data_IF_832765650836
#
_entry.id   IF_832765650836
#
_cell.length_a   1.000
_cell.length_b   1.000
_cell.length_c   1.000
_cell.angle_alpha   90.00
_cell.angle_beta   90.00
_cell.angle_gamma   90.00
#
_symmetry.space_group_name_H-M   'P 1'
#
loop_
_entity.id
_entity.type
_entity.pdbx_description
1 polymer ?
#
# COMPACT_ATOMS: atom_id res chain seq x y z
N UNK A 1 3.29 13.73 -7.06
CA UNK A 1 4.91 13.66 -6.70
C UNK A 1 5.01 13.30 -7.99
N UNK A 2 6.58 13.79 -8.02
CA UNK A 2 7.44 13.71 -9.76
C UNK A 2 8.70 12.67 -9.25
N UNK A 3 8.90 12.32 -9.73
CA UNK A 3 9.83 11.35 -9.56
C UNK A 3 11.20 11.93 -10.94
N UNK A 4 12.63 12.27 -10.38
CA UNK A 4 13.89 12.32 -11.00
C UNK A 4 14.28 11.14 -12.16
N UNK A 5 13.49 10.51 -12.83
CA UNK A 5 13.64 9.79 -13.41
C UNK A 5 13.05 9.46 -15.33
N UNK A 6 13.86 9.33 -16.07
CA UNK A 6 13.24 9.21 -17.07
C UNK A 6 11.94 8.25 -17.66
N UNK A 7 11.38 8.39 -18.87
CA UNK A 7 10.38 7.32 -19.41
C UNK A 7 11.10 6.30 -19.20
N UNK A 8 10.32 5.36 -19.01
CA UNK A 8 10.73 4.10 -19.58
C UNK A 8 12.07 3.38 -19.32
N UNK A 9 12.57 3.44 -17.55
CA UNK A 9 13.64 3.38 -17.36
C UNK A 9 14.51 2.28 -16.51
N UNK A 10 12.93 1.65 -15.75
CA UNK A 10 13.15 0.66 -15.10
C UNK A 10 12.00 -0.48 -15.37
N UNK A 11 12.88 -1.66 -15.39
CA UNK A 11 12.33 -2.93 -15.57
C UNK A 11 11.27 -3.55 -14.41
N UNK A 12 11.40 -3.32 -12.78
CA UNK A 12 10.97 -3.58 -12.29
C UNK A 12 10.91 -2.44 -11.29
N UNK A 13 9.93 -1.77 -10.04
CA UNK A 13 9.96 -0.67 -9.17
C UNK A 13 9.08 -2.02 -7.88
N UNK A 14 9.73 -1.49 -6.87
CA UNK A 14 8.84 -2.06 -5.79
C UNK A 14 8.46 -0.89 -4.71
N UNK A 15 7.74 -1.27 -4.41
CA UNK A 15 7.47 -0.59 -2.79
C UNK A 15 6.56 -1.20 -2.01
N UNK A 16 7.20 -0.92 -0.73
CA UNK A 16 7.14 -1.49 0.51
C UNK A 16 6.50 -0.65 1.30
N UNK A 17 5.22 -1.08 1.80
CA UNK A 17 5.15 0.39 3.45
C UNK A 17 4.73 1.44 2.78
N UNK A 18 5.15 1.83 1.12
CA UNK A 18 5.09 3.21 1.24
C UNK A 18 4.18 3.96 0.24
N UNK A 19 2.91 2.70 -0.15
CA UNK A 19 1.77 3.64 -1.17
C UNK A 19 0.92 4.54 -0.02
N UNK A 20 0.99 4.19 0.95
CA UNK A 20 -0.06 4.79 2.04
C UNK A 20 -0.15 5.89 2.10
N UNK A 21 1.31 6.74 2.29
CA UNK A 21 1.51 7.77 2.59
C UNK A 21 1.86 8.80 0.89
N UNK A 22 1.55 8.30 -0.03
CA UNK A 22 1.22 9.27 -0.97
C UNK A 22 0.02 10.37 -1.11
N UNK A 23 0.24 11.23 -1.39
CA UNK A 23 -0.55 12.56 -0.78
C UNK A 23 -1.90 12.29 -2.15
N UNK A 24 -1.45 12.00 -3.26
CA UNK A 24 -2.14 11.75 -4.42
C UNK A 24 -1.70 10.14 -5.26
N UNK A 25 -2.75 9.12 -4.38
CA UNK A 25 -2.15 7.51 -4.51
C UNK A 25 -2.26 7.29 -6.55
N UNK A 26 -3.28 8.09 -6.85
CA UNK A 26 -3.65 8.04 -8.89
C UNK A 26 -2.45 8.91 -9.16
N UNK A 27 -1.99 9.65 -9.33
CA UNK A 27 -0.88 10.11 -9.92
C UNK A 27 0.44 9.62 -9.11
N UNK A 28 0.90 9.69 -8.07
CA UNK A 28 1.87 8.64 -7.65
C UNK A 28 1.86 6.96 -8.04
N UNK A 29 1.22 6.44 -8.72
CA UNK A 29 0.67 5.14 -8.95
C UNK A 29 0.95 5.38 -10.94
N UNK A 30 0.45 6.57 -11.49
CA UNK A 30 0.29 6.84 -12.89
C UNK A 30 2.19 7.59 -12.78
N UNK A 31 2.97 8.22 -11.87
CA UNK A 31 4.62 8.74 -11.81
C UNK A 31 5.11 7.18 -12.09
N UNK A 32 4.63 6.04 -11.34
CA UNK A 32 5.72 4.90 -11.19
C UNK A 32 5.83 4.42 -12.66
N UNK A 33 4.32 4.38 -13.34
CA UNK A 33 3.68 3.79 -14.71
C UNK A 33 4.67 4.47 -15.72
N UNK A 34 4.97 5.70 -15.79
CA UNK A 34 5.79 6.42 -16.29
C UNK A 34 7.11 6.04 -16.79
N UNK A 35 7.62 5.64 -15.45
CA UNK A 35 8.92 5.64 -15.24
C UNK A 35 9.39 3.95 -15.73
N UNK A 36 8.34 3.03 -15.81
CA UNK A 36 8.50 1.92 -15.92
C UNK A 36 8.18 1.81 -17.27
N UNK A 37 9.41 0.58 -17.83
CA UNK A 37 9.41 0.15 -19.32
C UNK A 37 8.47 -0.23 -19.81
N UNK A 38 7.69 -0.81 -21.26
CA UNK A 38 6.55 -1.78 -21.20
C UNK A 38 7.00 -2.88 -21.17
N UNK A 39 6.14 -3.70 -20.59
CA UNK A 39 6.01 -4.67 -19.76
C UNK A 39 6.79 -5.05 -18.53
N UNK A 40 7.29 -3.99 -17.95
CA UNK A 40 7.94 -3.99 -16.50
C UNK A 40 6.87 -4.05 -15.28
N UNK A 41 7.23 -4.23 -14.31
CA UNK A 41 6.60 -4.67 -12.81
C UNK A 41 6.62 -3.62 -11.94
N UNK A 42 5.43 -3.61 -11.64
CA UNK A 42 5.50 -2.79 -9.78
C UNK A 42 4.98 -4.20 -8.70
N UNK A 43 5.26 -4.01 -8.08
CA UNK A 43 5.31 -4.73 -6.99
C UNK A 43 5.05 -3.70 -5.43
N UNK A 44 3.77 -4.34 -5.41
CA UNK A 44 3.69 -3.19 -3.90
C UNK A 44 3.24 -4.14 -2.96
N UNK A 45 4.16 -3.88 -1.62
CA UNK A 45 3.59 -4.53 -0.89
C UNK A 45 2.86 -3.83 0.46
N UNK A 46 2.00 -4.04 0.88
CA UNK A 46 1.18 -2.92 1.92
C UNK A 46 0.45 -3.33 3.34
N UNK A 47 0.13 -2.71 4.09
CA UNK A 47 -1.06 -2.73 4.86
C UNK A 47 -2.27 -3.14 3.83
N UNK A 48 -3.11 -3.99 4.28
CA UNK A 48 -4.83 -4.32 3.63
C UNK A 48 -5.75 -3.87 4.50
N UNK A 49 -7.09 -3.82 4.58
CA UNK A 49 -7.81 -3.89 5.35
C UNK A 49 -8.06 -5.63 5.40
N UNK A 50 -8.44 -5.83 6.49
CA UNK A 50 -8.15 -7.50 6.60
C UNK A 50 -9.57 -8.59 6.66
N UNK A 51 -9.56 -9.42 6.54
CA UNK A 51 -10.91 -10.15 6.00
C UNK A 51 -12.28 -10.18 7.35
N UNK A 52 -12.84 -10.37 6.56
CA UNK A 52 -14.55 -9.05 7.65
C UNK A 52 -14.69 -9.32 8.91
N UNK A 53 -14.45 -11.37 8.95
CA UNK A 53 -14.41 -11.51 10.68
C UNK A 53 -13.12 -10.80 11.82
N UNK A 54 -12.36 -10.64 11.11
CA UNK A 54 -10.93 -10.76 11.74
C UNK A 54 -11.10 -9.17 12.13
N UNK A 55 -11.37 -8.22 11.25
CA UNK A 55 -11.18 -7.13 11.24
C UNK A 55 -11.77 -6.09 12.59
N UNK A 56 -12.76 -6.70 13.46
CA UNK A 56 -12.97 -6.01 14.66
C UNK A 56 -12.11 -6.31 15.70
N UNK A 57 -11.44 -7.41 15.94
CA UNK A 57 -9.81 -7.48 16.43
C UNK A 57 -8.88 -6.94 16.00
N UNK A 58 -8.61 -6.96 15.01
CA UNK A 58 -7.65 -6.06 14.16
C UNK A 58 -7.66 -5.14 14.48
N UNK A 59 -8.48 -3.97 14.06
CA UNK A 59 -8.79 -2.67 14.21
C UNK A 59 -8.53 -2.42 15.98
N UNK A 60 -9.56 -2.92 16.94
CA UNK A 60 -8.78 -2.67 18.03
C UNK A 60 -7.46 -3.20 18.66
N UNK A 61 -7.40 -3.97 18.15
CA UNK A 61 -5.47 -3.98 18.47
C UNK A 61 -4.63 -2.94 17.98
N UNK A 62 -4.98 -2.21 16.58
CA UNK A 62 -4.05 -1.15 15.79
C UNK A 62 -4.60 0.11 17.19
N UNK A 63 -5.82 0.27 17.66
CA UNK A 63 -6.39 1.76 18.02
C UNK A 63 -5.67 1.56 19.25
N UNK A 64 -6.28 0.33 20.79
CA UNK A 64 -5.77 0.62 21.58
C UNK A 64 -4.57 -0.07 22.33
N UNK A 65 -4.34 -1.39 21.61
CA UNK A 65 -3.20 -2.14 21.95
C UNK A 65 -2.11 -1.71 21.99
N UNK A 66 -1.93 -1.56 20.38
CA UNK A 66 -0.96 -1.13 19.61
C UNK A 66 -0.24 0.46 20.15
N UNK A 67 -1.05 1.29 20.06
CA UNK A 67 -0.65 2.68 21.23
C UNK A 67 -0.05 2.22 22.28
N UNK A 68 -0.95 1.66 23.05
CA UNK A 68 -0.49 1.22 24.56
C UNK A 68 0.95 0.62 24.94
N UNK A 69 1.37 -0.39 23.96
CA UNK A 69 2.49 -1.14 23.99
C UNK A 69 4.00 -0.20 23.55
N UNK A 70 3.47 0.35 22.22
CA UNK A 70 4.12 1.57 21.83
C UNK A 70 4.59 2.84 23.00
N UNK A 71 3.87 3.10 23.22
CA UNK A 71 3.82 4.46 24.61
C UNK A 71 5.18 3.44 26.03
N UNK A 72 5.01 2.18 25.88
CA UNK A 72 5.52 1.29 27.15
C UNK A 72 7.06 1.24 26.37
N UNK A 73 7.50 0.92 25.31
CA UNK A 73 8.53 0.88 24.89
C UNK A 73 9.59 1.38 23.78
N UNK A 74 8.68 2.61 23.32
CA UNK A 74 8.70 4.20 22.57
C UNK A 74 8.23 5.17 23.18
N UNK A 75 8.91 6.06 23.13
CA UNK A 75 8.13 7.58 23.90
C UNK A 75 7.39 8.15 22.56
N UNK A 76 6.91 7.42 21.68
CA UNK A 76 6.66 8.36 20.29
C UNK A 76 4.60 7.46 20.32
N UNK A 77 4.15 7.98 20.71
CA UNK A 77 2.56 7.47 20.93
C UNK A 77 2.27 7.91 19.56
N UNK A 78 2.58 9.30 18.82
CA UNK A 78 2.02 9.94 17.76
C UNK A 78 2.30 9.60 16.66
N UNK A 79 3.42 8.51 16.37
CA UNK A 79 3.97 8.00 15.40
C UNK A 79 3.47 6.79 15.19
N UNK A 80 2.74 6.25 15.84
CA UNK A 80 2.21 4.80 16.02
C UNK A 80 0.61 4.85 15.76
N UNK A 81 0.43 6.27 16.35
CA UNK A 81 -1.31 6.73 15.92
C UNK A 81 -1.82 6.99 14.24
N UNK A 82 -0.15 7.95 13.76
CA UNK A 82 -0.51 7.94 12.79
C UNK A 82 -0.56 7.11 11.60
N UNK A 83 0.85 5.94 12.06
CA UNK A 83 0.51 4.63 10.80
C UNK A 83 -0.93 3.87 11.19
N UNK A 84 -1.69 3.70 12.62
CA UNK A 84 -2.53 3.47 12.80
C UNK A 84 -4.15 3.83 11.83
N UNK A 85 -3.94 5.16 11.88
CA UNK A 85 -4.71 5.36 11.22
C UNK A 85 -4.56 5.53 9.34
N UNK A 86 -3.67 5.39 9.19
CA UNK A 86 -3.12 5.84 7.47
C UNK A 86 -4.05 3.85 7.10
N UNK A 87 -3.53 2.99 8.01
CA UNK A 87 -3.44 1.13 7.80
C UNK A 87 -5.58 1.42 7.84
N UNK A 88 -5.93 1.67 9.05
CA UNK A 88 -7.72 2.05 8.65
C UNK A 88 -8.23 2.79 7.45
N UNK A 89 -7.50 4.04 6.92
CA UNK A 89 -7.76 4.55 6.02
C UNK A 89 -7.40 4.06 4.52
N UNK A 90 -6.20 2.86 4.37
CA UNK A 90 -5.97 2.45 3.16
C UNK A 90 -7.46 1.21 2.72
N UNK A 91 -7.16 1.47 1.31
CA UNK A 91 -8.05 0.65 0.96
C UNK A 91 -7.63 -0.94 0.63
N UNK A 92 -9.27 -1.61 0.80
CA UNK A 92 -8.99 -3.16 0.69
C UNK A 92 -7.85 -3.38 -0.80
N UNK A 93 -7.58 -5.10 -0.54
CA UNK A 93 -6.56 -5.16 -1.89
C UNK A 93 -7.42 -5.21 -3.37
N UNK A 94 -8.79 -5.14 -3.37
CA UNK A 94 -9.48 -5.38 -4.32
C UNK A 94 -10.32 -4.06 -4.65
N UNK A 95 -9.65 -3.02 -4.18
CA UNK A 95 -9.87 -1.53 -4.05
C UNK A 95 -8.80 -0.92 -4.77
N UNK A 96 -7.50 -1.43 -4.17
CA UNK A 96 -6.12 -0.95 -4.62
C UNK A 96 -5.96 -1.35 -5.79
N UNK A 97 -6.27 -3.10 -6.16
CA UNK A 97 -6.49 -3.54 -7.78
C UNK A 97 -7.17 -2.71 -8.50
N UNK A 98 -8.24 -2.28 -8.38
CA UNK A 98 -8.77 -1.35 -9.56
C UNK A 98 -7.98 0.17 -9.37
N UNK A 99 -7.48 0.14 -8.43
CA UNK A 99 -6.67 1.69 -8.69
C UNK A 99 -5.63 1.96 -9.45
N UNK A 100 -5.11 0.55 -9.37
CA UNK A 100 -4.30 0.31 -10.45
C UNK A 100 -4.01 0.05 -11.61
N UNK A 101 -5.73 -0.41 -12.21
CA UNK A 101 -6.34 -0.35 -13.66
C UNK A 101 -6.48 1.02 -13.83
N UNK A 102 -6.82 1.60 -13.03
CA UNK A 102 -7.31 3.32 -13.43
C UNK A 102 -6.22 3.98 -13.71
N UNK A 103 -5.47 3.39 -12.91
CA UNK A 103 -3.86 4.33 -13.51
C UNK A 103 -3.00 3.68 -14.58
N UNK A 104 -3.16 2.68 -15.24
CA UNK A 104 -2.90 2.44 -16.58
C UNK A 104 -2.34 0.92 -16.58
N UNK A 105 -2.42 0.16 -15.32
CA UNK A 105 -1.42 -1.02 -15.24
C UNK A 105 -2.89 -1.82 -16.56
N UNK A 106 -1.74 -2.88 -17.00
CA UNK A 106 -2.96 -3.75 -17.91
C UNK A 106 -3.55 -5.22 -17.29
N UNK A 107 -2.11 -5.68 -16.27
CA UNK A 107 -2.41 -6.69 -15.53
C UNK A 107 -1.93 -6.35 -14.26
N UNK A 108 -2.87 -6.76 -13.04
CA UNK A 108 -2.96 -6.76 -11.69
C UNK A 108 -3.69 -7.98 -11.02
N UNK A 109 -2.49 -8.44 -10.18
CA UNK A 109 -2.68 -9.28 -9.14
C UNK A 109 -2.92 -9.29 -7.53
N UNK A 110 -3.38 -9.36 -6.67
CA UNK A 110 -3.48 -9.02 -5.41
C UNK A 110 -3.35 -10.33 -4.41
N UNK A 111 -2.55 -10.27 -3.86
CA UNK A 111 -2.41 -11.57 -2.79
C UNK A 111 -2.22 -11.31 -0.94
N UNK A 112 -3.41 -11.51 -0.45
CA UNK A 112 -3.51 -11.46 1.06
C UNK A 112 -2.58 -12.35 1.52
N UNK A 113 -2.49 -12.05 2.67
CA UNK A 113 -1.17 -12.54 3.36
C UNK A 113 -2.19 -12.02 4.98
N UNK A 114 -1.92 -13.28 6.25
CA UNK A 114 -2.32 -12.71 7.38
C UNK A 114 -3.81 -12.39 7.72
N UNK A 115 -4.54 -13.08 7.28
CA UNK A 115 -6.06 -12.54 7.15
C UNK A 115 -6.21 -11.63 6.28
N UNK A 116 -5.80 -11.21 5.31
CA UNK A 116 -5.44 -10.14 4.16
C UNK A 116 -5.24 -8.90 4.96
N UNK A 117 -4.04 -8.85 6.41
CA UNK A 117 -3.97 -7.80 7.07
C UNK A 117 -2.60 -6.74 6.29
N UNK A 118 -2.20 -7.66 5.19
CA UNK A 118 -0.98 -7.18 4.40
C UNK A 118 -1.13 -8.01 2.86
N UNK A 119 -1.27 -6.80 1.74
CA UNK A 119 -1.48 -7.51 0.81
C UNK A 119 0.09 -7.33 -0.45
N UNK A 120 0.02 -7.97 -1.43
CA UNK A 120 0.99 -7.52 -2.09
C UNK A 120 0.23 -7.68 -3.20
N UNK A 121 0.11 -6.69 -4.15
CA UNK A 121 -0.32 -6.42 -5.95
C UNK A 121 0.88 -6.30 -6.50
N UNK A 122 0.65 -7.07 -7.26
CA UNK A 122 2.04 -7.48 -8.65
C UNK A 122 0.87 -6.75 -9.71
N UNK A 123 1.21 -5.36 -10.55
CA UNK A 123 0.83 -4.77 -11.49
C UNK A 123 1.51 -4.54 -13.16
N UNK A 124 1.53 -4.47 -13.94
CA UNK A 124 2.18 -4.92 -15.51
C UNK A 124 1.60 -4.07 -16.06
N UNK A 125 2.70 -2.82 -16.70
CA UNK A 125 3.10 -1.98 -17.30
C UNK A 125 2.39 -2.80 -19.18
N UNK A 126 1.62 -2.14 -19.68
CA UNK A 126 1.31 -2.65 -21.09
C UNK A 126 2.52 -2.20 -22.10
#
# INVERSE_FOLDING_TARGET
MNLDFEDNTFDIVTVAFGVRNFENRNKGLREILRILKPQGSLFVLEFSQPDTWFRPFYFLYLKYILPCIAGIISKDKNAYQYLAGTIESFPSKELLKSQLFEAGYSQVKALGMTFSTVAIHHAIKD
#
